data_IF_748144946136
#
_entry.id   IF_748144946136
#
_cell.length_a   1.000
_cell.length_b   1.000
_cell.length_c   1.000
_cell.angle_alpha   90.00
_cell.angle_beta   90.00
_cell.angle_gamma   90.00
#
_symmetry.space_group_name_H-M   'P 1'
#
loop_
_entity.id
_entity.type
_entity.pdbx_description
1 polymer ?
#
# COMPACT_ATOMS: atom_id res chain seq x y z
N UNK A 1 11.82 17.66 -19.98
CA UNK A 1 10.31 18.23 -20.13
C UNK A 1 10.53 18.19 -18.27
N UNK A 2 10.44 18.34 -17.60
CA UNK A 2 10.07 18.41 -15.82
C UNK A 2 8.87 18.08 -16.22
N UNK A 3 8.41 16.97 -15.25
CA UNK A 3 7.42 16.55 -14.28
C UNK A 3 7.48 17.36 -13.56
N UNK A 4 5.10 17.91 -13.90
CA UNK A 4 4.90 18.25 -12.27
C UNK A 4 4.62 17.37 -11.15
N UNK A 5 5.57 17.28 -10.40
CA UNK A 5 5.34 16.25 -9.03
C UNK A 5 5.34 17.13 -7.99
N UNK A 6 4.34 16.90 -6.71
CA UNK A 6 4.27 17.58 -5.29
C UNK A 6 5.31 17.54 -4.90
N UNK A 7 5.56 18.81 -4.24
CA UNK A 7 7.15 19.18 -3.48
C UNK A 7 7.11 17.61 -2.19
N UNK A 8 6.01 17.39 -2.08
CA UNK A 8 5.83 16.19 -0.94
C UNK A 8 6.22 14.56 -1.64
N UNK A 9 6.54 14.56 -3.28
CA UNK A 9 6.78 13.63 -4.10
C UNK A 9 8.12 13.09 -4.48
N UNK A 10 9.38 12.29 -4.16
CA UNK A 10 10.40 12.34 -4.73
C UNK A 10 10.25 11.39 -6.19
N UNK A 11 10.71 12.01 -6.76
CA UNK A 11 10.81 11.58 -8.59
C UNK A 11 11.96 10.85 -8.46
N UNK A 12 12.41 9.20 -8.48
CA UNK A 12 13.54 8.48 -8.93
C UNK A 12 13.29 8.02 -10.32
N UNK A 13 14.51 8.16 -11.21
CA UNK A 13 14.45 7.31 -12.75
C UNK A 13 15.50 6.52 -11.88
N UNK A 14 15.56 5.47 -12.86
CA UNK A 14 16.24 4.15 -12.21
C UNK A 14 16.42 3.50 -13.70
N UNK A 15 17.80 3.68 -14.18
CA UNK A 15 18.06 2.97 -14.89
C UNK A 15 19.16 1.52 -14.67
N UNK A 16 18.31 0.30 -15.29
CA UNK A 16 19.21 -1.40 -14.47
C UNK A 16 20.41 -1.02 -15.80
N UNK A 17 21.50 -1.05 -14.45
CA UNK A 17 23.02 -1.13 -15.33
C UNK A 17 22.84 -2.15 -16.23
N UNK A 18 23.75 -2.73 -17.23
CA UNK A 18 24.28 -3.90 -17.79
C UNK A 18 25.14 -5.04 -16.83
N UNK A 19 24.28 -5.90 -16.24
CA UNK A 19 25.42 -6.38 -15.36
C UNK A 19 24.12 -7.31 -14.78
N UNK A 20 24.74 -8.01 -13.64
CA UNK A 20 24.33 -8.20 -12.08
C UNK A 20 23.66 -6.51 -11.18
N UNK A 21 22.12 -6.58 -11.25
CA UNK A 21 21.31 -5.63 -10.60
C UNK A 21 22.10 -5.39 -9.09
N UNK A 22 22.95 -4.11 -9.02
CA UNK A 22 23.13 -3.27 -8.19
C UNK A 22 21.79 -2.26 -7.76
N UNK A 23 21.86 -1.99 -6.36
CA UNK A 23 20.50 -1.31 -5.88
C UNK A 23 21.05 0.14 -5.90
N UNK A 24 22.36 0.49 -5.70
CA UNK A 24 22.67 1.90 -6.29
C UNK A 24 24.25 2.23 -5.76
N UNK A 25 24.71 2.96 -6.52
CA UNK A 25 26.10 2.88 -6.46
C UNK A 25 26.64 3.44 -5.25
N UNK A 26 25.86 4.06 -4.29
CA UNK A 26 26.38 4.32 -2.86
C UNK A 26 25.07 3.73 -1.96
N UNK A 27 25.80 2.23 -1.00
CA UNK A 27 24.61 1.69 0.00
C UNK A 27 25.16 1.80 1.17
N UNK A 28 24.65 1.69 1.88
CA UNK A 28 24.85 1.69 3.38
C UNK A 28 24.07 0.95 4.31
N UNK A 29 24.15 -0.06 4.63
CA UNK A 29 23.53 -1.20 5.57
C UNK A 29 23.66 -0.95 6.83
N UNK A 30 22.43 -0.52 7.42
CA UNK A 30 22.27 -0.02 9.00
C UNK A 30 21.74 -1.09 9.64
N UNK A 31 22.23 -1.70 10.52
CA UNK A 31 21.79 -2.35 11.50
C UNK A 31 21.84 -1.96 12.77
N UNK A 32 20.73 -2.90 13.88
CA UNK A 32 21.02 -2.23 15.11
C UNK A 32 19.52 -2.95 15.59
N UNK A 33 19.47 -2.39 16.90
CA UNK A 33 18.60 -3.80 17.97
C UNK A 33 17.14 -3.59 17.54
N UNK A 34 16.60 -2.53 17.30
CA UNK A 34 15.07 -2.00 17.23
C UNK A 34 15.19 -1.19 15.80
N UNK A 35 14.42 -1.04 15.14
CA UNK A 35 13.96 0.06 14.09
C UNK A 35 13.69 1.17 14.23
N UNK A 36 13.43 1.87 15.06
CA UNK A 36 13.68 3.26 15.91
C UNK A 36 14.96 3.74 15.64
N UNK A 37 16.48 2.79 17.08
CA UNK A 37 17.48 3.15 16.07
C UNK A 37 18.32 2.84 15.41
N UNK A 38 17.55 1.84 14.44
CA UNK A 38 18.26 1.70 13.12
C UNK A 38 17.65 2.96 11.92
N UNK A 39 16.62 4.00 12.02
CA UNK A 39 15.97 5.20 11.49
C UNK A 39 16.98 6.04 11.66
N UNK A 40 16.60 6.16 13.36
CA UNK A 40 17.33 7.17 13.66
C UNK A 40 19.00 7.42 12.75
N UNK A 41 19.45 6.19 13.03
CA UNK A 41 21.55 6.64 12.28
C UNK A 41 21.38 6.59 10.76
N UNK A 42 19.88 6.01 9.89
CA UNK A 42 19.97 6.01 8.72
C UNK A 42 19.54 7.64 8.16
N UNK A 43 18.55 8.49 8.91
CA UNK A 43 18.63 10.05 9.06
C UNK A 43 19.75 10.52 9.16
N UNK A 44 20.90 10.15 10.06
CA UNK A 44 21.68 10.54 10.51
C UNK A 44 22.91 10.39 8.68
N UNK A 45 23.02 9.23 8.01
CA UNK A 45 23.62 8.77 7.27
C UNK A 45 23.00 9.08 6.11
N UNK A 46 21.95 9.66 5.64
CA UNK A 46 21.23 10.57 4.38
C UNK A 46 21.58 12.16 4.44
N UNK A 47 21.49 12.86 5.77
CA UNK A 47 22.25 14.22 6.13
C UNK A 47 23.62 14.35 5.83
N UNK A 48 24.37 12.89 5.97
CA UNK A 48 26.16 12.67 5.82
C UNK A 48 26.15 12.77 4.31
N UNK A 49 25.36 11.66 3.31
CA UNK A 49 25.03 12.09 1.78
C UNK A 49 24.88 13.08 1.38
N UNK A 50 23.65 14.11 1.89
CA UNK A 50 23.21 15.34 0.91
C UNK A 50 24.23 16.19 1.25
N UNK A 51 25.37 16.57 2.80
CA UNK A 51 26.16 16.78 2.63
C UNK A 51 27.47 17.46 1.71
N UNK A 52 27.60 16.30 0.79
CA UNK A 52 28.38 15.74 0.04
C UNK A 52 28.56 16.83 -1.56
N UNK A 53 29.00 17.30 -2.04
CA UNK A 53 28.17 18.06 -3.32
C UNK A 53 28.15 17.02 -4.41
N UNK A 54 28.68 15.75 -4.41
CA UNK A 54 28.74 15.03 -5.54
C UNK A 54 28.21 13.95 -5.11
N UNK A 55 27.30 13.94 -4.26
CA UNK A 55 25.84 12.67 -4.13
C UNK A 55 24.97 13.09 -4.37
N UNK A 56 24.11 12.57 -4.98
CA UNK A 56 22.75 13.23 -5.63
C UNK A 56 22.03 11.91 -4.77
N UNK A 57 20.20 12.10 -5.45
CA UNK A 57 19.32 10.96 -5.34
C UNK A 57 19.66 9.99 -4.04
N UNK A 58 20.01 10.36 -3.10
CA UNK A 58 20.02 10.04 -1.79
C UNK A 58 18.73 9.79 -0.94
N UNK A 59 18.27 8.30 -0.75
CA UNK A 59 17.27 7.99 -0.62
C UNK A 59 17.06 6.72 0.38
N UNK A 60 16.09 6.12 1.23
CA UNK A 60 16.00 5.38 2.14
C UNK A 60 15.47 4.20 1.94
N UNK A 61 15.07 3.45 2.45
CA UNK A 61 14.64 1.85 2.45
C UNK A 61 13.43 1.49 2.85
N UNK A 62 13.00 3.05 3.74
CA UNK A 62 11.72 2.79 4.51
C UNK A 62 10.79 4.08 4.07
N UNK A 63 10.87 4.96 3.44
CA UNK A 63 10.20 5.94 2.87
C UNK A 63 9.40 6.56 3.69
N UNK A 64 8.28 7.16 3.73
CA UNK A 64 7.39 8.24 4.81
C UNK A 64 6.30 7.10 5.19
N UNK A 65 6.23 6.81 6.45
CA UNK A 65 5.06 6.10 6.88
C UNK A 65 3.38 6.62 6.38
N UNK A 66 2.95 6.48 5.14
CA UNK A 66 1.55 6.92 4.58
C UNK A 66 0.21 6.53 5.75
N UNK A 67 -0.52 7.45 5.91
CA UNK A 67 -1.53 7.38 6.13
C UNK A 67 -2.70 5.86 5.70
N UNK A 68 -3.21 5.47 6.24
CA UNK A 68 -4.21 4.55 6.34
C UNK A 68 -5.45 3.93 6.93
N UNK A 69 -5.94 3.99 6.08
CA UNK A 69 -7.45 3.66 6.61
C UNK A 69 -7.64 2.14 7.12
N UNK A 70 -8.21 1.63 8.84
CA UNK A 70 -8.84 0.53 9.02
C UNK A 70 -9.99 0.14 9.17
N UNK A 71 -10.13 -0.67 8.48
CA UNK A 71 -11.68 -1.87 8.59
C UNK A 71 -11.31 -2.56 9.69
N UNK A 72 -12.16 -2.15 11.08
CA UNK A 72 -11.88 -3.46 11.67
C UNK A 72 -13.61 -3.91 11.85
N UNK A 73 -13.72 -5.15 11.26
CA UNK A 73 -14.98 -5.95 11.45
C UNK A 73 -15.06 -6.63 13.28
N UNK A 74 -16.00 -6.44 13.71
CA UNK A 74 -16.41 -6.71 15.12
C UNK A 74 -17.21 -7.76 15.30
N UNK A 75 -16.87 -9.29 15.68
CA UNK A 75 -17.20 -10.10 15.51
C UNK A 75 -18.44 -10.64 16.48
N UNK A 76 -19.01 -9.95 17.15
CA UNK A 76 -20.09 -9.93 18.18
C UNK A 76 -21.27 -9.07 17.28
N UNK A 77 -20.88 -7.92 16.32
CA UNK A 77 -21.62 -7.42 15.16
C UNK A 77 -22.03 -8.50 13.92
N UNK A 78 -21.00 -9.11 13.85
CA UNK A 78 -21.27 -9.99 12.72
C UNK A 78 -22.37 -11.03 13.31
N UNK A 79 -22.36 -12.02 14.33
CA UNK A 79 -22.97 -12.71 14.83
C UNK A 79 -24.42 -12.44 15.35
N UNK A 80 -24.30 -11.01 15.53
CA UNK A 80 -25.61 -10.63 16.06
C UNK A 80 -26.34 -10.49 14.92
N UNK A 81 -25.74 -9.60 13.52
CA UNK A 81 -26.72 -9.60 12.41
C UNK A 81 -26.29 -10.57 11.81
N UNK A 82 -25.71 -11.41 12.03
CA UNK A 82 -25.54 -13.20 10.52
C UNK A 82 -25.15 -12.46 9.81
N UNK A 83 -23.95 -11.80 9.68
CA UNK A 83 -23.38 -11.32 8.60
C UNK A 83 -21.79 -11.85 8.22
N UNK A 84 -22.09 -12.66 7.01
CA UNK A 84 -20.35 -13.48 6.66
C UNK A 84 -19.14 -12.62 6.73
N UNK A 85 -18.66 -12.92 7.16
CA UNK A 85 -17.51 -11.79 7.32
C UNK A 85 -16.58 -12.00 6.33
N UNK A 86 -16.17 -12.52 5.05
CA UNK A 86 -16.07 -12.77 3.70
C UNK A 86 -16.98 -11.67 2.92
N UNK A 87 -18.54 -11.19 3.27
CA UNK A 87 -19.23 -10.73 2.20
C UNK A 87 -18.80 -9.29 2.93
N UNK A 88 -18.14 -8.88 4.11
CA UNK A 88 -17.46 -7.78 4.40
C UNK A 88 -16.38 -7.39 3.68
N UNK A 89 -15.40 -8.38 3.64
CA UNK A 89 -14.30 -8.47 2.70
C UNK A 89 -14.46 -7.92 1.47
N UNK A 90 -15.61 -8.84 0.88
CA UNK A 90 -15.52 -8.70 -0.79
C UNK A 90 -16.29 -7.48 -0.83
N UNK A 91 -17.41 -6.67 -0.27
CA UNK A 91 -17.64 -5.91 -0.46
C UNK A 91 -16.89 -4.28 -0.46
N UNK A 92 -15.84 -4.33 0.76
CA UNK A 92 -14.79 -3.66 1.12
C UNK A 92 -13.91 -3.72 -0.55
N UNK A 93 -13.13 -4.54 -0.87
CA UNK A 93 -12.92 -4.98 -1.73
C UNK A 93 -13.43 -4.24 -3.05
N UNK A 94 -14.48 -4.21 -3.62
CA UNK A 94 -15.34 -3.86 -4.56
C UNK A 94 -15.47 -2.55 -4.39
N UNK A 95 -15.66 -1.93 -3.44
CA UNK A 95 -15.93 -0.41 -3.12
C UNK A 95 -14.94 0.21 -3.53
N UNK A 96 -13.46 0.05 -2.74
CA UNK A 96 -11.91 0.51 -3.12
C UNK A 96 -11.63 -0.05 -4.24
N UNK A 97 -11.16 -1.61 -4.78
CA UNK A 97 -11.18 -1.96 -5.85
C UNK A 97 -11.17 -2.36 -6.89
N UNK A 98 -11.11 -3.52 -7.94
CA UNK A 98 -11.59 -3.72 -8.41
C UNK A 98 -11.38 -5.43 -8.39
N UNK A 99 -12.35 -5.98 -8.68
CA UNK A 99 -12.85 -7.66 -9.12
C UNK A 99 -12.87 -7.67 -10.20
N UNK A 100 -12.04 -8.79 -11.31
CA UNK A 100 -12.60 -9.73 -12.00
C UNK A 100 -13.42 -10.51 -11.77
N UNK A 101 -14.50 -10.28 -13.06
CA UNK A 101 -15.78 -10.96 -12.75
C UNK A 101 -16.27 -12.56 -13.49
N UNK A 102 -14.95 -12.24 -14.52
CA UNK A 102 -14.83 -12.75 -15.55
C UNK A 102 -13.50 -12.75 -16.72
N UNK A 103 -13.62 -13.85 -17.75
CA UNK A 103 -12.67 -13.55 -18.97
C UNK A 103 -13.12 -13.34 -20.76
N UNK A 104 -13.36 -12.30 -21.43
CA UNK A 104 -13.67 -12.76 -22.31
C UNK A 104 -12.41 -13.35 -23.63
N UNK A 105 -12.90 -14.59 -24.35
CA UNK A 105 -11.92 -14.62 -25.34
C UNK A 105 -12.22 -14.25 -26.06
N UNK A 106 -12.97 -13.49 -26.86
CA UNK A 106 -13.36 -13.06 -28.14
C UNK A 106 -11.90 -11.64 -28.42
N UNK A 107 -10.79 -11.64 -29.28
CA UNK A 107 -9.95 -10.98 -29.78
C UNK A 107 -8.97 -11.76 -30.25
N UNK A 108 -8.05 -11.39 -30.70
CA UNK A 108 -6.69 -11.76 -31.66
C UNK A 108 -5.89 -12.55 -30.72
N UNK A 109 -5.43 -12.19 -29.23
CA UNK A 109 -4.51 -12.55 -28.62
C UNK A 109 -4.64 -13.52 -27.72
N UNK A 110 -3.50 -14.22 -27.57
CA UNK A 110 -3.49 -15.85 -27.14
C UNK A 110 -4.29 -15.80 -25.99
N UNK A 111 -4.05 -14.64 -24.76
CA UNK A 111 -4.43 -14.32 -23.36
C UNK A 111 -6.52 -13.89 -23.70
N UNK A 112 -6.62 -14.20 -22.52
CA UNK A 112 -7.83 -13.63 -22.28
C UNK A 112 -8.01 -12.40 -22.07
N UNK A 113 -8.95 -11.35 -22.64
CA UNK A 113 -9.03 -10.30 -21.53
C UNK A 113 -9.97 -10.17 -20.27
N UNK A 114 -9.74 -9.53 -19.40
CA UNK A 114 -10.54 -9.90 -18.07
C UNK A 114 -11.28 -9.06 -17.88
N UNK A 115 -12.44 -9.01 -17.63
CA UNK A 115 -13.85 -8.42 -16.94
C UNK A 115 -13.55 -7.89 -15.98
N UNK A 116 -13.33 -6.71 -15.93
CA UNK A 116 -13.24 -5.89 -14.57
C UNK A 116 -14.07 -4.93 -13.96
N UNK A 117 -14.84 -5.38 -12.74
CA UNK A 117 -15.96 -4.37 -11.76
C UNK A 117 -14.78 -3.95 -10.95
N UNK A 118 -15.43 -2.18 -11.65
CA UNK A 118 -14.92 -1.25 -10.69
C UNK A 118 -15.43 0.32 -10.51
N UNK A 119 -15.17 0.90 -9.43
CA UNK A 119 -15.78 2.10 -9.41
C UNK A 119 -15.07 2.53 -9.75
N UNK A 120 -15.61 3.96 -10.34
CA UNK A 120 -14.39 5.14 -10.85
C UNK A 120 -13.91 5.61 -9.96
N UNK A 121 -12.44 5.82 -10.33
CA UNK A 121 -11.39 6.42 -9.32
C UNK A 121 -11.70 7.42 -8.26
N UNK A 122 -12.78 8.57 -8.96
CA UNK A 122 -13.26 9.95 -8.70
C UNK A 122 -13.92 9.30 -7.30
N UNK A 123 -14.68 8.43 -7.22
CA UNK A 123 -15.63 8.14 -6.08
C UNK A 123 -15.31 7.18 -5.09
N UNK A 124 -13.89 6.39 -5.64
CA UNK A 124 -13.77 5.46 -4.25
C UNK A 124 -12.93 5.91 -3.08
N UNK A 125 -12.99 7.76 -2.76
CA UNK A 125 -13.08 8.26 -1.65
C UNK A 125 -13.08 7.47 -0.50
N UNK A 126 -13.15 6.94 0.58
CA UNK A 126 -13.56 6.44 1.70
C UNK A 126 -13.83 7.59 2.83
N UNK A 127 -15.21 7.63 2.65
CA UNK A 127 -15.78 8.44 3.19
C UNK A 127 -16.69 7.63 4.19
N UNK A 128 -17.66 8.37 4.72
CA UNK A 128 -18.50 7.90 5.90
C UNK A 128 -20.06 7.45 4.80
N UNK A 129 -20.18 7.63 3.88
CA UNK A 129 -20.96 7.20 2.99
C UNK A 129 -20.65 5.51 2.47
N UNK A 130 -19.21 5.50 2.99
CA UNK A 130 -18.95 4.05 2.76
C UNK A 130 -19.87 3.25 3.38
N UNK A 131 -19.94 3.60 4.67
CA UNK A 131 -20.46 2.79 5.89
C UNK A 131 -22.14 2.40 5.42
N UNK A 132 -22.76 3.35 4.81
CA UNK A 132 -24.11 3.08 4.74
C UNK A 132 -24.16 2.05 3.50
N UNK A 133 -23.18 1.27 2.88
CA UNK A 133 -23.21 0.27 1.77
C UNK A 133 -24.30 -0.45 2.09
N UNK A 134 -25.00 -1.13 1.74
CA UNK A 134 -26.07 -2.75 2.26
C UNK A 134 -25.07 -3.88 1.91
N UNK A 135 -25.00 -4.34 3.00
CA UNK A 135 -24.09 -6.16 2.80
C UNK A 135 -25.61 -6.95 3.35
N UNK A 136 -25.45 -8.22 2.80
CA UNK A 136 -26.15 -9.39 3.05
C UNK A 136 -26.07 -9.73 4.48
N UNK A 137 -27.31 -9.72 4.84
CA UNK A 137 -27.79 -10.83 6.38
C UNK A 137 -28.45 -11.59 6.42
N UNK A 138 -28.29 -12.86 7.36
CA UNK A 138 -29.03 -14.30 7.54
C UNK A 138 -29.84 -14.30 8.54
N UNK A 139 -30.84 -12.77 9.01
CA UNK A 139 -31.22 -12.26 10.25
C UNK A 139 -32.76 -13.07 10.03
N UNK A 140 -33.07 -13.43 8.36
CA UNK A 140 -34.52 -13.88 8.11
C UNK A 140 -34.90 -15.31 8.03
N UNK A 141 -35.40 -16.18 8.91
CA UNK A 141 -35.59 -17.43 8.70
C UNK A 141 -36.15 -17.69 7.03
N UNK A 142 -35.41 -18.20 6.30
CA UNK A 142 -35.71 -18.46 5.24
C UNK A 142 -35.55 -17.40 4.01
N UNK A 143 -34.80 -16.40 4.51
CA UNK A 143 -34.95 -14.91 3.70
C UNK A 143 -32.87 -14.26 3.73
N UNK A 144 -33.12 -13.62 3.23
CA UNK A 144 -31.26 -12.95 3.12
C UNK A 144 -32.14 -11.64 3.81
N UNK A 145 -31.59 -11.11 4.72
CA UNK A 145 -31.81 -9.45 5.41
C UNK A 145 -30.95 -8.49 4.60
N UNK A 146 -30.60 -7.22 4.63
CA UNK A 146 -29.73 -6.61 4.59
C UNK A 146 -29.24 -5.53 5.53
N UNK A 147 -28.25 -5.34 5.76
CA UNK A 147 -28.08 -4.43 6.77
C UNK A 147 -26.73 -3.28 6.82
N UNK A 148 -26.37 -2.12 6.82
CA UNK A 148 -25.25 -1.84 6.99
C UNK A 148 -23.96 -1.80 6.90
N UNK A 149 -23.31 -1.55 6.38
CA UNK A 149 -21.60 -1.89 6.65
C UNK A 149 -21.02 -1.51 8.12
N UNK A 150 -21.60 0.09 8.17
CA UNK A 150 -21.05 0.37 9.39
C UNK A 150 -22.19 -0.03 10.49
N UNK A 151 -22.80 -1.14 10.80
CA UNK A 151 -23.30 -1.91 11.53
C UNK A 151 -22.47 -3.13 12.14
N UNK A 152 -21.55 -3.62 11.21
CA UNK A 152 -20.46 -4.04 11.52
C UNK A 152 -18.59 -3.71 11.28
N UNK A 153 -18.73 -3.09 10.87
CA UNK A 153 -17.21 -2.29 10.21
C UNK A 153 -17.09 -0.91 11.00
N UNK A 154 -16.12 -1.16 11.94
CA UNK A 154 -15.45 0.51 12.39
C UNK A 154 -14.72 1.03 11.71
N UNK A 155 -14.11 2.27 10.63
CA UNK A 155 -13.23 2.66 10.42
C UNK A 155 -12.30 3.69 11.20
N UNK A 156 -11.03 2.96 11.36
CA UNK A 156 -9.92 4.05 11.91
C UNK A 156 -9.15 4.95 10.95
N UNK A 157 -9.06 5.92 11.24
CA UNK A 157 -7.47 6.17 10.32
C UNK A 157 -6.13 6.27 11.24
N UNK A 158 -5.10 5.73 10.50
CA UNK A 158 -3.41 5.42 11.20
C UNK A 158 -2.91 5.32 9.80
N UNK A 159 -1.46 5.42 10.82
CA UNK A 159 -0.19 5.85 10.28
C UNK A 159 -0.26 4.18 9.76
N UNK A 160 0.47 3.64 8.41
CA UNK A 160 1.27 2.76 7.93
C UNK A 160 2.22 2.06 8.56
N UNK A 161 2.40 1.28 9.13
CA UNK A 161 3.43 0.51 8.98
C UNK A 161 4.80 0.93 8.07
N UNK A 162 5.92 1.14 9.01
CA UNK A 162 7.59 1.10 7.57
C UNK A 162 7.52 -0.25 6.84
N UNK A 163 7.52 -0.21 5.77
CA UNK A 163 8.38 -1.42 5.48
C UNK A 163 9.71 -1.89 6.30
N UNK A 164 9.78 -3.38 6.12
CA UNK A 164 10.39 -4.42 7.25
C UNK A 164 11.59 -5.10 5.71
N UNK A 165 12.83 -4.56 5.91
CA UNK A 165 13.68 -4.84 5.10
C UNK A 165 14.54 -6.10 5.85
N UNK A 166 15.09 -6.63 5.70
CA UNK A 166 16.37 -7.81 5.94
C UNK A 166 17.52 -8.05 5.32
N UNK A 167 18.69 -7.73 5.46
CA UNK A 167 19.53 -8.63 4.86
C UNK A 167 20.47 -9.35 5.32
N UNK A 168 21.02 -10.71 4.80
CA UNK A 168 20.96 -11.87 5.41
C UNK A 168 20.59 -12.43 6.97
N UNK A 169 19.36 -12.41 6.52
CA UNK A 169 18.47 -12.87 7.76
C UNK A 169 18.19 -11.61 8.24
N UNK A 170 19.32 -10.38 8.71
CA UNK A 170 19.16 -9.76 9.88
C UNK A 170 18.16 -8.58 9.41
N UNK A 171 17.62 -8.04 10.41
CA UNK A 171 16.71 -6.28 10.28
C UNK A 171 17.71 -5.39 9.73
N UNK A 172 17.51 -4.87 9.10
CA UNK A 172 18.45 -3.79 7.93
C UNK A 172 17.70 -2.44 7.53
N UNK A 173 18.19 -1.60 8.36
CA UNK A 173 17.68 -0.69 6.96
C UNK A 173 18.47 0.21 5.64
N UNK A 174 18.08 0.49 4.91
CA UNK A 174 19.61 0.50 3.49
C UNK A 174 19.20 2.19 3.62
N UNK A 175 20.23 2.91 2.95
CA UNK A 175 19.98 4.12 2.83
C UNK A 175 21.29 4.32 1.46
N UNK A 176 20.38 4.97 -0.04
CA UNK A 176 21.24 4.68 -1.29
C UNK A 176 21.48 6.02 -1.62
N UNK A 177 22.44 6.12 -2.63
CA UNK A 177 22.47 7.28 -3.37
C UNK A 177 23.85 7.24 -4.56
N UNK A 178 23.44 7.48 -5.46
CA UNK A 178 24.35 8.09 -7.07
C UNK A 178 25.24 9.03 -6.90
N UNK A 179 26.49 9.05 -7.20
CA UNK A 179 27.35 9.76 -7.79
C UNK A 179 26.87 10.75 -8.84
N UNK A 180 26.92 12.29 -8.79
CA UNK A 180 26.61 13.01 -10.04
C UNK A 180 28.08 12.41 -11.03
N UNK A 181 27.18 12.21 -12.20
CA UNK A 181 27.97 11.88 -13.77
C UNK A 181 29.15 13.09 -13.98
N UNK A 182 29.83 13.49 -14.51
CA UNK A 182 30.54 13.87 -15.11
C UNK A 182 29.98 14.69 -16.50
#
# INVERSE_FOLDING_TARGET
KSLPVPASTSLKVVEPPPGPPVMATLLAEIYGPDAATRRGVAEKVEAAFRSVPFIVDVDNSYGVAARRLRATASTDDLDFFKVDESDVFDTLAILNGSTTIGYSHRGEGRQPVPIVLERPKADRRITEDLLTTPIPANVLPGGRGVVELGDVVRLATEQSSYPIFRHNGRAAEMVTAELAGD
#
